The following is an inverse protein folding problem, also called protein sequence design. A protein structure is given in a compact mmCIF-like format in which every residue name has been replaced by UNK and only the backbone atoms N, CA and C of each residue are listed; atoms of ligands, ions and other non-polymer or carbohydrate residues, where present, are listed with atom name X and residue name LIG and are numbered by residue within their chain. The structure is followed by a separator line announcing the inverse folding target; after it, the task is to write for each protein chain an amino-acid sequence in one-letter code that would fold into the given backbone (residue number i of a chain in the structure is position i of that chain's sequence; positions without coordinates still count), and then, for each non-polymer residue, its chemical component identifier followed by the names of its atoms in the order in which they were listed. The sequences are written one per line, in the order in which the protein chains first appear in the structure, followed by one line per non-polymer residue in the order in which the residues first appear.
data_IF_485286028402
#
_entry.id   IF_485286028402
#
_cell.length_a   1.000
_cell.length_b   1.000
_cell.length_c   1.000
_cell.angle_alpha   90.00
_cell.angle_beta   90.00
_cell.angle_gamma   90.00
#
_symmetry.space_group_name_H-M   'P 1'
#
loop_
_entity.id
_entity.type
_entity.pdbx_description
1 polymer ?
#
# COMPACT_ATOMS: atom_id res chain seq x y z
N UNK A 1 11.99 28.17 -6.03
CA UNK A 1 12.75 28.30 -5.95
C UNK A 1 14.26 27.14 -5.35
N UNK A 2 15.45 26.81 -5.42
CA UNK A 2 15.89 25.71 -5.03
C UNK A 2 15.93 25.55 -3.50
N UNK A 3 15.51 24.84 -2.86
CA UNK A 3 14.90 24.45 -1.63
C UNK A 3 16.54 24.76 -0.77
N UNK A 4 17.78 24.91 -0.98
CA UNK A 4 19.48 24.58 -1.16
C UNK A 4 19.75 25.98 -0.48
N UNK A 5 18.85 27.10 -2.06
CA UNK A 5 19.34 28.50 -1.96
C UNK A 5 18.22 29.35 -0.69
N UNK A 6 16.83 28.43 -0.39
CA UNK A 6 16.46 29.05 0.33
C UNK A 6 17.30 29.10 1.98
N UNK A 7 17.76 27.72 2.40
CA UNK A 7 18.99 27.76 3.43
C UNK A 7 19.86 28.34 3.52
N UNK A 8 20.64 28.27 2.33
CA UNK A 8 21.40 29.70 2.24
C UNK A 8 21.46 30.55 2.51
N UNK A 9 20.18 31.73 1.83
CA UNK A 9 19.77 32.92 2.68
C UNK A 9 19.13 32.94 3.53
N UNK A 10 18.62 31.78 4.89
CA UNK A 10 18.30 32.13 6.05
C UNK A 10 19.50 32.02 6.74
N UNK A 11 20.75 30.74 6.28
CA UNK A 11 21.54 31.45 6.89
C UNK A 11 22.55 32.28 6.94
N UNK A 12 22.65 33.25 5.47
CA UNK A 12 23.17 34.55 5.33
C UNK A 12 22.54 35.70 5.91
N UNK A 13 21.08 35.67 6.55
CA UNK A 13 20.42 36.02 7.17
C UNK A 13 21.17 35.97 8.98
N UNK A 14 21.08 34.53 9.35
CA UNK A 14 21.19 34.53 10.59
C UNK A 14 22.93 35.29 11.13
N UNK A 15 23.55 34.77 9.73
CA UNK A 15 24.76 35.33 9.69
C UNK A 15 25.08 37.34 9.49
N UNK A 16 24.09 37.84 9.53
CA UNK A 16 24.04 39.23 9.22
C UNK A 16 25.03 40.18 10.74
N UNK A 17 26.04 40.76 10.53
CA UNK A 17 26.59 41.35 11.26
C UNK A 17 27.94 40.29 12.29
N UNK A 18 28.66 41.19 13.47
CA UNK A 18 29.22 40.28 13.97
C UNK A 18 28.78 39.12 14.52
N UNK A 19 28.43 38.02 14.56
CA UNK A 19 28.11 36.88 15.65
C UNK A 19 29.49 35.86 16.33
N UNK A 20 29.22 35.86 17.22
CA UNK A 20 30.35 35.02 17.91
C UNK A 20 29.98 33.95 18.02
N UNK A 21 29.20 33.35 17.79
CA UNK A 21 28.08 31.88 17.56
C UNK A 21 27.36 31.33 16.84
N UNK A 22 27.48 30.51 16.96
CA UNK A 22 25.78 29.50 15.91
C UNK A 22 25.41 28.66 16.71
N UNK A 23 24.29 29.01 16.95
CA UNK A 23 22.68 27.44 17.15
C UNK A 23 22.71 26.76 16.21
N UNK A 24 22.59 25.31 15.89
CA UNK A 24 21.78 24.86 14.72
C UNK A 24 21.59 23.82 15.41
N UNK A 25 19.60 23.92 15.32
CA UNK A 25 18.92 23.18 16.10
C UNK A 25 18.36 21.91 15.43
N UNK A 26 18.60 21.17 15.54
CA UNK A 26 18.29 19.35 14.72
C UNK A 26 17.48 18.83 15.37
N UNK A 27 17.20 19.64 16.66
CA UNK A 27 15.82 18.62 17.33
C UNK A 27 14.58 18.69 16.65
N UNK A 28 14.37 17.19 16.32
CA UNK A 28 12.85 16.94 15.94
C UNK A 28 13.08 16.94 14.55
N UNK A 29 14.65 17.34 14.13
CA UNK A 29 14.65 16.95 12.41
C UNK A 29 14.38 15.09 12.47
N UNK A 30 12.97 14.98 11.86
CA UNK A 30 13.02 13.35 11.95
C UNK A 30 13.32 12.95 10.57
N UNK A 31 14.06 13.49 9.48
CA UNK A 31 14.41 13.10 8.21
C UNK A 31 13.85 13.95 7.20
N UNK A 32 13.90 13.96 5.72
CA UNK A 32 13.60 14.21 4.44
C UNK A 32 14.51 14.05 3.62
N UNK A 33 14.47 15.15 2.75
CA UNK A 33 15.87 14.85 1.52
C UNK A 33 16.75 16.38 2.41
N UNK A 34 18.21 15.15 2.32
CA UNK A 34 19.33 15.95 3.17
C UNK A 34 19.85 16.63 1.84
N UNK A 35 19.85 16.31 0.98
CA UNK A 35 21.03 17.21 0.37
C UNK A 35 20.64 19.22 -0.20
N UNK A 36 19.60 19.52 -0.18
CA UNK A 36 19.26 20.82 0.18
C UNK A 36 19.66 21.45 1.64
N UNK A 37 19.69 20.31 2.54
CA UNK A 37 19.65 21.23 3.79
C UNK A 37 21.57 21.00 3.87
N UNK A 38 22.38 20.27 3.79
CA UNK A 38 23.51 19.69 3.56
C UNK A 38 24.33 21.18 2.74
N UNK A 39 23.85 21.03 1.78
CA UNK A 39 24.59 22.45 0.62
C UNK A 39 24.33 23.49 0.68
N UNK A 40 23.03 23.98 1.88
CA UNK A 40 22.52 25.33 2.21
C UNK A 40 23.78 26.13 3.63
N UNK A 41 23.98 24.80 4.27
CA UNK A 41 24.81 25.00 5.22
C UNK A 41 26.24 24.28 5.22
N UNK A 42 26.67 24.57 3.77
CA UNK A 42 27.96 23.51 3.27
C UNK A 42 29.22 24.61 4.44
N UNK A 43 29.38 26.06 4.20
CA UNK A 43 30.54 26.65 4.88
C UNK A 43 30.71 26.55 6.36
N UNK A 44 29.96 26.02 6.88
CA UNK A 44 29.86 25.58 8.00
C UNK A 44 30.77 24.56 8.27
N UNK A 45 30.91 23.31 7.65
CA UNK A 45 31.85 22.34 7.26
C UNK A 45 33.03 22.73 7.29
N UNK A 46 33.69 21.98 7.92
CA UNK A 46 35.33 21.99 7.21
C UNK A 46 35.68 21.43 6.18
N UNK A 47 36.57 21.55 4.85
CA UNK A 47 36.82 21.54 3.81
C UNK A 47 37.21 19.86 3.94
N UNK A 48 36.88 19.43 3.29
CA UNK A 48 36.95 17.21 2.87
C UNK A 48 35.61 16.41 3.20
N UNK A 49 36.40 15.12 3.26
CA UNK A 49 35.48 14.54 3.21
C UNK A 49 34.66 15.00 4.64
N UNK A 50 33.02 14.62 4.75
CA UNK A 50 32.57 14.49 5.57
C UNK A 50 31.53 13.11 6.01
N UNK A 51 31.57 12.64 5.07
CA UNK A 51 30.83 11.05 4.79
C UNK A 51 30.95 10.39 3.76
N UNK A 52 30.91 8.99 4.15
CA UNK A 52 30.64 8.31 2.98
C UNK A 52 29.77 6.84 3.13
N UNK A 53 29.34 7.14 1.77
CA UNK A 53 28.06 5.82 1.83
C UNK A 53 28.53 4.56 1.17
N UNK A 54 28.59 3.65 1.78
CA UNK A 54 29.66 2.57 1.77
C UNK A 54 28.55 1.35 1.38
N UNK A 55 27.94 0.64 0.25
CA UNK A 55 27.35 -0.27 0.01
C UNK A 55 27.70 -1.81 0.16
N UNK A 56 26.72 -2.09 0.59
CA UNK A 56 27.42 -3.61 0.21
C UNK A 56 27.70 -4.40 -0.16
N UNK A 57 27.73 -4.17 -1.79
CA UNK A 57 28.90 -4.41 -2.97
C UNK A 57 29.99 -3.62 -3.00
N UNK A 58 30.62 -3.17 -1.96
CA UNK A 58 31.63 -2.13 -1.63
C UNK A 58 31.58 -0.93 -2.44
N UNK A 59 30.52 -0.57 -3.12
CA UNK A 59 30.50 1.02 -3.69
C UNK A 59 30.68 2.09 -2.78
N UNK A 60 31.14 2.91 -3.31
CA UNK A 60 31.33 4.05 -2.00
C UNK A 60 30.90 4.99 -2.80
N UNK A 61 29.85 6.41 -2.35
CA UNK A 61 29.56 7.46 -2.97
C UNK A 61 30.10 8.53 -1.42
N UNK A 62 31.13 9.06 -2.02
CA UNK A 62 32.07 10.18 -1.11
C UNK A 62 31.16 11.29 -1.09
N UNK A 63 30.58 12.17 0.22
CA UNK A 63 30.19 13.57 0.17
C UNK A 63 31.53 14.18 0.42
N UNK A 64 31.66 15.73 0.50
CA UNK A 64 33.00 15.95 0.34
C UNK A 64 32.56 17.83 0.40
N UNK A 65 33.37 18.51 1.23
CA UNK A 65 32.98 20.03 1.17
C UNK A 65 34.48 20.41 0.78
N UNK A 66 34.30 21.22 -0.35
CA UNK A 66 35.41 22.46 -0.88
C UNK A 66 34.71 23.79 -1.03
N UNK A 67 35.39 24.66 -0.21
CA UNK A 67 35.79 25.84 -0.68
C UNK A 67 33.56 26.59 -0.26
N UNK A 68 33.71 25.64 0.91
CA UNK A 68 31.93 26.01 1.13
C UNK A 68 31.52 25.33 0.07
N UNK A 69 31.37 24.69 -1.00
CA UNK A 69 30.78 23.94 -1.94
C UNK A 69 30.28 22.35 -1.64
N UNK A 70 28.88 21.58 -1.05
CA UNK A 70 29.27 20.60 -0.81
C UNK A 70 29.24 19.70 -2.44
N UNK A 71 29.89 18.62 -2.22
CA UNK A 71 30.15 17.67 -3.45
C UNK A 71 29.56 16.04 -3.46
N UNK A 72 29.64 15.84 -4.55
CA UNK A 72 29.35 14.07 -4.25
C UNK A 72 29.94 13.40 -5.26
N UNK A 73 30.96 12.65 -4.87
CA UNK A 73 31.20 12.15 -6.26
C UNK A 73 32.08 13.00 -6.95
N UNK A 74 33.30 13.96 -6.33
CA UNK A 74 33.38 15.26 -6.70
C UNK A 74 32.63 16.23 -7.85
N UNK A 75 31.97 15.68 -7.99
CA UNK A 75 30.52 16.93 -8.43
C UNK A 75 29.99 17.84 -7.53
N UNK A 76 29.99 18.97 -8.31
CA UNK A 76 29.32 20.19 -6.87
C UNK A 76 27.39 20.22 -7.14
N UNK A 77 26.79 19.71 -5.76
CA UNK A 77 25.65 19.40 -5.46
C UNK A 77 25.26 21.04 -4.21
N UNK A 78 23.90 21.45 -4.51
CA UNK A 78 23.33 21.70 -6.27
C UNK A 78 24.07 22.26 -7.00
N UNK A 79 23.78 22.17 -8.17
CA UNK A 79 24.50 22.61 -9.57
C UNK A 79 24.17 23.71 -10.12
N UNK A 80 23.80 24.79 -8.41
CA UNK A 80 23.04 25.84 -9.15
C UNK A 80 24.26 27.18 -8.23
N UNK A 81 24.53 28.56 -8.57
CA UNK A 81 25.30 29.05 -7.98
C UNK A 81 24.87 29.55 -6.58
N UNK A 82 25.42 29.84 -5.72
CA UNK A 82 24.46 29.99 -4.10
C UNK A 82 25.43 30.99 -3.74
N UNK A 83 24.66 31.97 -2.96
CA UNK A 83 25.16 33.32 -2.82
C UNK A 83 26.65 32.77 -1.71
N UNK A 84 27.30 33.91 -1.65
CA UNK A 84 28.70 33.66 -0.43
C UNK A 84 28.07 34.03 0.73
N UNK A 85 28.73 33.50 1.56
CA UNK A 85 28.62 33.56 3.04
C UNK A 85 29.64 34.69 3.45
N UNK A 86 28.83 35.38 4.46
CA UNK A 86 29.71 37.13 4.73
C UNK A 86 30.99 36.54 6.01
N UNK A 87 30.78 36.12 6.33
CA UNK A 87 31.41 35.79 8.01
C UNK A 87 31.33 34.71 8.77
N UNK A 88 31.92 33.56 8.86
CA UNK A 88 31.63 32.34 9.38
C UNK A 88 31.79 32.70 10.87
N UNK A 89 31.37 31.86 11.79
CA UNK A 89 31.26 31.66 13.15
C UNK A 89 32.34 31.31 13.92
N UNK A 90 33.04 31.83 15.01
CA UNK A 90 33.95 31.21 15.90
C UNK A 90 33.96 30.36 16.64
N UNK A 91 32.22 29.59 16.69
CA UNK A 91 31.80 28.79 17.49
C UNK A 91 30.13 27.99 16.93
N UNK A 92 30.13 26.80 17.01
CA UNK A 92 28.66 26.20 16.54
C UNK A 92 28.41 25.66 17.77
N UNK A 93 27.33 25.61 17.80
CA UNK A 93 26.59 24.26 18.97
C UNK A 93 25.43 23.64 18.17
N UNK A 94 25.41 22.35 18.31
CA UNK A 94 24.36 21.81 17.45
C UNK A 94 23.63 21.22 18.58
N UNK A 95 22.12 21.27 18.71
CA UNK A 95 20.78 20.78 19.21
C UNK A 95 20.49 19.26 18.65
N UNK A 96 20.68 18.50 19.59
CA UNK A 96 19.58 17.13 19.21
C UNK A 96 19.00 16.06 20.06
N UNK A 97 17.55 15.64 19.92
CA UNK A 97 17.38 15.29 20.78
C UNK A 97 17.09 13.83 19.84
N UNK A 98 16.27 12.76 20.67
CA UNK A 98 15.45 11.41 20.60
C UNK A 98 14.75 11.59 19.14
N UNK A 99 14.39 12.59 18.69
CA UNK A 99 13.51 12.95 17.36
C UNK A 99 14.30 13.16 16.05
N UNK A 100 15.53 13.47 16.50
CA UNK A 100 16.73 13.68 15.56
C UNK A 100 17.09 12.16 14.73
N UNK A 101 16.27 12.13 13.85
CA UNK A 101 16.43 10.70 12.77
C UNK A 101 17.00 11.05 11.28
N UNK A 102 17.50 10.04 10.89
CA UNK A 102 17.78 10.09 9.50
C UNK A 102 18.37 11.35 8.40
N UNK A 103 17.87 12.42 7.95
CA UNK A 103 19.07 12.92 7.42
C UNK A 103 19.31 14.22 8.03
N UNK A 104 18.48 14.13 9.47
CA UNK A 104 19.26 15.17 10.36
C UNK A 104 20.33 14.46 10.80
N UNK A 105 20.35 13.05 11.14
CA UNK A 105 21.71 12.27 12.01
C UNK A 105 22.63 12.54 10.79
N UNK A 106 22.73 12.72 9.78
CA UNK A 106 23.74 13.28 8.31
C UNK A 106 23.98 14.56 8.80
N UNK A 107 22.89 15.25 8.58
CA UNK A 107 23.63 16.72 9.06
C UNK A 107 24.68 16.82 10.51
N UNK A 108 24.37 15.69 11.55
CA UNK A 108 25.10 16.02 12.31
C UNK A 108 26.69 15.17 12.71
N UNK A 109 26.05 14.36 11.77
CA UNK A 109 27.56 13.47 11.79
C UNK A 109 28.35 14.53 10.43
N UNK A 110 28.08 14.89 9.61
CA UNK A 110 28.58 15.90 8.67
C UNK A 110 29.70 16.84 9.45
N UNK A 111 29.37 17.05 11.07
CA UNK A 111 29.97 18.08 11.65
C UNK A 111 31.11 17.45 12.98
N UNK A 112 31.09 16.16 12.56
CA UNK A 112 31.69 15.45 13.66
C UNK A 112 33.33 15.65 13.70
N UNK A 113 33.87 16.01 14.67
CA UNK A 113 35.35 16.26 14.56
C UNK A 113 35.87 17.44 14.24
N UNK A 114 34.82 18.77 13.98
CA UNK A 114 35.34 20.02 13.71
C UNK A 114 35.89 20.42 14.56
N UNK A 115 36.69 20.97 15.23
CA UNK A 115 37.60 22.13 16.52
C UNK A 115 36.15 23.11 16.80
N UNK A 116 35.42 23.58 16.15
CA UNK A 116 34.71 25.05 16.74
C UNK A 116 33.20 24.44 16.82
N UNK A 117 33.13 22.73 17.08
CA UNK A 117 31.27 22.32 16.89
C UNK A 117 31.74 21.65 18.45
N UNK A 118 30.59 21.92 19.04
CA UNK A 118 29.85 20.77 19.97
C UNK A 118 28.77 20.81 19.87
N UNK A 119 28.18 19.26 20.45
CA UNK A 119 26.64 19.01 20.02
C UNK A 119 26.32 18.45 21.47
N UNK A 120 25.14 19.04 21.94
CA UNK A 120 24.46 19.26 22.86
C UNK A 120 23.01 18.60 22.95
N UNK A 121 22.36 18.31 23.90
CA UNK A 121 20.84 17.22 24.18
C UNK A 121 20.91 15.63 24.12
N UNK A 122 20.17 14.89 23.75
CA UNK A 122 20.33 13.55 24.07
C UNK A 122 20.42 12.95 22.77
N UNK A 123 20.60 11.04 22.33
CA UNK A 123 20.72 10.38 21.58
C UNK A 123 19.95 10.70 20.41
N UNK A 124 19.94 10.39 19.13
CA UNK A 124 19.38 10.43 18.30
C UNK A 124 19.10 9.27 17.87
N UNK A 125 17.97 9.12 16.58
CA UNK A 125 16.91 7.82 16.67
C UNK A 125 17.59 6.86 16.30
N UNK A 126 19.00 6.76 15.27
CA UNK A 126 19.43 5.90 15.06
C UNK A 126 19.03 5.61 13.34
N UNK A 127 18.24 6.22 12.70
CA UNK A 127 17.22 5.90 11.84
C UNK A 127 18.69 6.22 10.39
N UNK A 128 18.58 5.05 9.68
CA UNK A 128 19.50 5.22 8.38
C UNK A 128 18.89 6.10 7.41
N UNK A 129 20.06 6.86 6.99
CA UNK A 129 19.58 7.65 5.81
C UNK A 129 20.29 7.07 4.04
N UNK A 130 20.48 5.73 3.89
CA UNK A 130 21.20 5.41 3.37
C UNK A 130 20.37 4.16 2.35
N UNK A 131 19.46 5.10 2.66
CA UNK A 131 18.26 3.78 1.67
C UNK A 131 17.51 4.00 0.32
N UNK A 132 17.50 2.84 -0.32
CA UNK A 132 17.46 2.89 -1.29
C UNK A 132 15.87 2.12 -1.55
N UNK A 133 14.98 2.92 -2.11
CA UNK A 133 13.65 3.07 -2.77
C UNK A 133 13.37 1.87 -3.31
N UNK A 134 12.87 0.77 -3.65
CA UNK A 134 12.25 -0.35 -4.27
C UNK A 134 11.08 0.39 -4.62
N UNK A 135 10.52 0.50 -6.01
CA UNK A 135 8.98 0.42 -6.32
C UNK A 135 8.62 -0.81 -6.35
N UNK A 136 7.61 -1.41 -5.88
CA UNK A 136 7.10 -2.49 -5.81
C UNK A 136 5.96 -2.27 -6.64
N UNK A 137 5.85 -4.09 -7.32
CA UNK A 137 4.64 -3.86 -8.25
C UNK A 137 3.32 -3.42 -7.73
N UNK A 138 2.48 -3.00 -7.02
CA UNK A 138 1.72 -2.43 -6.32
C UNK A 138 1.81 -0.77 -6.85
N UNK A 139 2.66 -0.37 -6.30
CA UNK A 139 3.12 1.26 -6.73
C UNK A 139 3.92 1.92 -5.62
N UNK A 140 3.62 1.28 -3.98
CA UNK A 140 4.41 1.54 -3.27
C UNK A 140 6.12 1.20 -3.33
N UNK A 141 6.25 1.71 -1.98
CA UNK A 141 8.30 1.80 -2.05
C UNK A 141 8.30 1.03 -0.72
N UNK A 142 9.53 0.13 -0.76
CA UNK A 142 10.17 -0.20 -0.20
C UNK A 142 11.84 0.45 0.43
N UNK A 143 11.94 1.13 1.65
CA UNK A 143 12.78 1.67 1.66
C UNK A 143 13.69 0.69 2.38
N UNK A 144 14.85 0.15 1.59
CA UNK A 144 16.01 -0.50 2.45
C UNK A 144 17.15 -0.16 2.72
N UNK A 145 18.05 -0.36 4.13
CA UNK A 145 18.99 0.22 3.96
C UNK A 145 20.08 -0.65 3.57
N UNK A 146 20.43 0.10 2.14
CA UNK A 146 21.94 -0.53 1.62
C UNK A 146 22.94 -0.32 1.51
N UNK A 147 23.06 0.66 2.58
CA UNK A 147 24.34 1.29 2.57
C UNK A 147 24.99 1.44 4.26
N UNK A 148 26.01 1.24 5.01
CA UNK A 148 26.65 1.94 6.16
C UNK A 148 26.85 3.12 6.05
N UNK A 149 27.15 3.97 6.77
CA UNK A 149 27.19 5.45 6.66
C UNK A 149 28.96 5.47 7.57
N UNK A 150 30.06 5.62 6.84
CA UNK A 150 31.21 6.16 7.15
C UNK A 150 31.56 7.77 7.54
N UNK A 151 31.97 7.83 8.93
CA UNK A 151 32.38 9.46 9.18
C UNK A 151 33.82 9.60 8.26
N UNK A 152 34.14 10.81 8.32
CA UNK A 152 35.40 11.60 8.07
C UNK A 152 36.34 11.06 8.16
N UNK A 153 36.43 10.22 9.69
CA UNK A 153 37.42 9.15 9.96
C UNK A 153 37.79 8.15 9.50
N UNK A 154 36.72 7.76 8.43
CA UNK A 154 36.39 6.28 8.13
C UNK A 154 35.67 5.08 9.11
N UNK A 155 35.33 6.20 10.56
CA UNK A 155 35.03 4.53 11.22
C UNK A 155 33.36 4.41 10.63
N UNK A 156 32.92 3.53 10.56
CA UNK A 156 31.57 3.02 10.40
C UNK A 156 30.48 2.96 11.37
N UNK A 157 29.31 3.71 10.75
CA UNK A 157 28.34 3.81 12.26
C UNK A 157 27.03 2.84 11.15
N UNK A 158 27.20 1.68 12.33
CA UNK A 158 26.20 0.71 11.63
C UNK A 158 24.39 0.82 11.70
N UNK A 159 23.76 2.05 12.10
CA UNK A 159 22.62 1.96 12.14
C UNK A 159 22.29 2.96 12.08
N UNK A 160 22.76 3.71 10.54
CA UNK A 160 22.18 4.95 10.05
C UNK A 160 22.04 6.54 10.49
N UNK A 161 23.64 6.35 11.27
CA UNK A 161 23.80 8.05 12.00
C UNK A 161 25.01 7.36 13.29
N UNK A 162 25.57 8.40 14.01
CA UNK A 162 26.31 8.01 14.80
C UNK A 162 25.64 7.43 16.24
N UNK A 163 25.49 6.13 15.92
CA UNK A 163 25.01 5.07 17.39
C UNK A 163 25.97 5.29 18.73
N UNK A 164 26.92 5.82 18.54
CA UNK A 164 28.02 5.85 19.35
C UNK A 164 27.81 6.66 20.91
N UNK A 165 26.45 7.04 20.56
CA UNK A 165 25.30 7.57 22.27
C UNK A 165 24.78 6.28 22.55
N UNK A 166 24.80 5.22 22.57
CA UNK A 166 24.42 4.29 23.37
C UNK A 166 23.12 3.26 22.83
N UNK A 167 23.71 2.15 22.44
CA UNK A 167 22.16 1.05 22.18
C UNK A 167 21.65 0.64 20.85
N UNK A 168 21.89 -0.44 20.57
CA UNK A 168 21.41 -1.06 19.07
C UNK A 168 20.42 -1.43 19.15
N UNK A 169 19.27 -1.33 20.24
CA UNK A 169 18.84 -2.35 20.73
C UNK A 169 16.80 -2.06 19.67
N UNK A 170 16.81 -0.44 19.28
CA UNK A 170 15.29 -0.16 18.90
C UNK A 170 15.31 -0.20 17.35
N UNK A 171 16.28 0.44 16.52
CA UNK A 171 16.22 0.03 15.25
C UNK A 171 15.70 -0.80 14.74
N UNK A 172 16.69 -1.90 15.32
CA UNK A 172 15.88 -3.38 14.91
C UNK A 172 14.61 -3.73 14.86
N UNK A 173 14.02 -3.91 16.25
CA UNK A 173 12.73 -3.51 16.52
C UNK A 173 11.65 -2.83 15.59
N UNK A 174 11.75 -1.66 14.70
CA UNK A 174 11.24 -1.20 13.76
C UNK A 174 11.23 -1.98 12.30
N UNK A 175 12.35 -2.09 11.97
CA UNK A 175 12.60 -2.91 10.66
C UNK A 175 11.65 -4.39 10.65
N UNK A 176 11.78 -4.71 11.95
CA UNK A 176 10.80 -6.09 12.02
C UNK A 176 9.80 -6.02 11.90
N UNK A 177 8.95 -5.12 12.78
CA UNK A 177 7.59 -4.58 12.84
C UNK A 177 7.06 -4.20 11.25
N UNK A 178 8.22 -3.52 10.34
CA UNK A 178 7.66 -3.09 9.19
C UNK A 178 7.37 -4.23 8.39
N UNK A 179 8.41 -4.96 8.21
CA UNK A 179 8.41 -6.52 7.30
C UNK A 179 7.29 -7.29 7.77
N UNK A 180 6.94 -7.62 9.41
CA UNK A 180 6.07 -8.28 9.43
C UNK A 180 4.63 -7.60 8.94
N UNK A 181 4.53 -6.43 9.08
CA UNK A 181 3.08 -5.35 8.42
C UNK A 181 2.91 -5.55 7.01
N UNK A 182 4.47 -5.81 5.59
CA UNK A 182 4.46 -6.05 4.75
C UNK A 182 4.01 -7.51 4.61
N UNK A 183 4.46 -8.59 5.28
CA UNK A 183 3.85 -10.10 5.25
C UNK A 183 2.23 -9.84 5.63
N UNK A 184 1.46 -9.60 6.15
CA UNK A 184 0.41 -9.63 6.55
C UNK A 184 -0.30 -9.08 5.27
N UNK A 185 0.23 -7.62 4.95
CA UNK A 185 -0.88 -6.96 3.34
C UNK A 185 -0.36 -7.93 2.12
N UNK A 186 1.15 -8.89 2.22
CA UNK A 186 1.36 -9.55 1.01
C UNK A 186 0.40 -10.95 1.22
N UNK A 187 0.23 -11.58 2.50
CA UNK A 187 -0.39 -12.61 2.69
C UNK A 187 -2.00 -12.36 2.25
N UNK A 188 -2.78 -11.08 2.69
CA UNK A 188 -4.02 -10.85 2.27
C UNK A 188 -4.07 -10.33 0.39
N UNK A 189 -3.08 -10.15 0.08
CA UNK A 189 -2.95 -9.67 -1.06
C UNK A 189 -3.24 -11.34 -2.06
N UNK A 190 -2.41 -12.05 -1.49
CA UNK A 190 -2.21 -13.71 -1.86
C UNK A 190 -3.76 -14.52 -1.87
N UNK A 191 -4.65 -13.82 -0.56
CA UNK A 191 -5.78 -14.50 -0.58
C UNK A 191 -6.79 -14.15 -1.43
N UNK A 192 -6.40 -13.20 -1.58
CA UNK A 192 -7.38 -12.39 -2.79
C UNK A 192 -7.23 -12.82 -4.22
N UNK A 193 -5.73 -13.02 -4.57
CA UNK A 193 -5.62 -13.82 -5.89
C UNK A 193 -6.43 -14.96 -5.79
N UNK A 194 -5.95 -15.76 -4.63
CA UNK A 194 -6.13 -17.30 -4.20
C UNK A 194 -7.67 -17.11 -4.73
N UNK A 195 -8.40 -16.57 -3.79
CA UNK A 195 -10.35 -16.29 -4.06
C UNK A 195 -10.79 -15.98 -5.66
N UNK A 196 -9.65 -15.37 -6.32
CA UNK A 196 -10.30 -15.27 -7.79
C UNK A 196 -9.80 -16.09 -8.91
N UNK A 197 -8.80 -16.77 -8.37
CA UNK A 197 -8.22 -17.86 -8.94
C UNK A 197 -9.24 -19.14 -9.05
N UNK A 198 -9.77 -19.42 -7.60
CA UNK A 198 -10.48 -20.47 -7.23
C UNK A 198 -12.45 -20.33 -8.23
N UNK A 199 -12.56 -18.90 -8.29
CA UNK A 199 -13.80 -18.82 -8.67
C UNK A 199 -13.31 -17.86 -10.54
N UNK A 200 -12.35 -18.48 -11.23
CA UNK A 200 -12.67 -18.05 -12.72
C UNK A 200 -13.64 -19.19 -13.55
N UNK A 201 -13.96 -20.11 -13.16
CA UNK A 201 -14.62 -20.95 -13.99
C UNK A 201 -16.50 -20.94 -13.45
N UNK A 202 -16.36 -19.90 -12.20
CA UNK A 202 -17.52 -20.22 -11.57
C UNK A 202 -18.40 -18.87 -11.86
N UNK A 203 -20.00 -19.11 -12.73
CA UNK A 203 -20.68 -18.52 -13.26
C UNK A 203 -21.15 -16.97 -12.78
N UNK A 204 -21.50 -15.90 -13.60
CA UNK A 204 -21.70 -14.45 -12.78
C UNK A 204 -20.68 -13.96 -11.74
N UNK A 205 -19.20 -15.00 -11.48
CA UNK A 205 -18.29 -14.30 -10.36
C UNK A 205 -17.76 -13.02 -10.51
N UNK A 206 -17.74 -12.02 -9.76
CA UNK A 206 -16.52 -10.85 -9.83
C UNK A 206 -15.70 -11.06 -9.06
N UNK A 207 -14.30 -10.74 -9.66
CA UNK A 207 -13.49 -10.86 -9.04
C UNK A 207 -13.10 -9.51 -8.17
N UNK A 208 -12.50 -9.36 -7.23
CA UNK A 208 -11.93 -9.00 -6.60
C UNK A 208 -10.57 -7.90 -6.68
N UNK A 209 -10.46 -6.57 -6.47
CA UNK A 209 -9.07 -6.42 -6.96
C UNK A 209 -8.67 -5.13 -5.61
N UNK A 210 -7.62 -5.78 -5.19
CA UNK A 210 -6.66 -5.27 -3.89
C UNK A 210 -5.88 -3.89 -4.78
N UNK A 211 -5.99 -3.27 -5.39
CA UNK A 211 -6.09 -1.93 -5.94
C UNK A 211 -5.84 -1.03 -4.96
N UNK A 212 -5.24 -0.67 -4.51
CA UNK A 212 -4.60 0.39 -2.91
C UNK A 212 -5.38 1.59 -3.23
N UNK A 213 -6.52 1.53 -2.69
CA UNK A 213 -7.10 3.17 -2.68
C UNK A 213 -6.22 3.55 -2.01
N UNK A 214 -5.39 4.33 -1.77
CA UNK A 214 -5.19 5.64 -1.53
C UNK A 214 -6.07 6.09 -1.57
N UNK A 215 -7.06 6.09 -0.52
CA UNK A 215 -8.09 7.24 -0.39
C UNK A 215 -7.39 8.04 0.11
N UNK A 216 -7.19 9.39 -0.64
CA UNK A 216 -7.05 10.57 -0.08
C UNK A 216 -8.27 11.23 0.73
N UNK A 217 -8.39 10.46 2.14
CA UNK A 217 -9.43 11.14 2.57
C UNK A 217 -9.42 12.80 2.27
N UNK A 218 -10.48 13.33 1.28
CA UNK A 218 -10.52 14.56 1.66
C UNK A 218 -11.31 15.86 2.35
N UNK A 219 -11.17 15.01 3.86
CA UNK A 219 -11.14 15.86 4.94
C UNK A 219 -10.28 15.06 6.21
N UNK A 220 -9.18 15.14 5.89
CA UNK A 220 -8.66 14.71 7.58
C UNK A 220 -8.54 16.58 8.00
N UNK A 221 -9.09 16.84 8.55
CA UNK A 221 -9.45 18.86 9.54
C UNK A 221 -7.81 18.00 10.43
N UNK A 222 -7.59 18.95 10.38
CA UNK A 222 -6.01 18.86 11.25
C UNK A 222 -6.71 19.50 12.62
N UNK A 223 -6.90 18.15 13.86
CA UNK A 223 -7.28 18.82 14.90
C UNK A 223 -7.90 16.99 15.87
N UNK A 224 -7.27 16.18 15.01
CA UNK A 224 -7.54 14.89 15.93
C UNK A 224 -6.26 13.74 16.37
N UNK A 225 -5.28 14.61 16.66
CA UNK A 225 -4.18 14.20 17.37
C UNK A 225 -4.21 13.89 18.96
N UNK A 226 -5.08 12.80 19.03
CA UNK A 226 -4.96 11.83 20.21
C UNK A 226 -4.06 10.70 20.86
N UNK A 227 -2.82 10.81 21.63
CA UNK A 227 -2.07 10.32 22.18
C UNK A 227 -1.24 9.15 21.66
N UNK A 228 -0.54 8.25 22.14
CA UNK A 228 0.54 7.84 21.48
C UNK A 228 0.22 6.33 21.55
N UNK A 229 -1.00 5.53 22.57
CA UNK A 229 -0.97 3.91 22.97
C UNK A 229 -2.39 3.95 21.77
N UNK A 230 -2.39 3.68 20.55
CA UNK A 230 -3.42 2.89 19.91
C UNK A 230 -2.78 1.87 19.55
N UNK A 231 -3.63 0.78 19.83
CA UNK A 231 -3.24 -1.21 19.02
C UNK A 231 -3.21 -0.98 17.70
N UNK A 232 -2.21 -1.34 17.43
CA UNK A 232 -1.97 -2.08 15.78
C UNK A 232 -3.56 -2.03 15.35
N UNK A 233 -4.17 -1.37 14.23
CA UNK A 233 -5.18 -0.92 13.88
C UNK A 233 -5.05 -2.08 12.35
N UNK A 234 -5.92 -3.22 12.89
CA UNK A 234 -6.12 -4.02 11.61
C UNK A 234 -6.76 -3.16 10.48
N UNK A 235 -6.74 -2.78 9.12
CA UNK A 235 -7.16 -2.61 8.64
C UNK A 235 -8.37 -2.70 8.55
N UNK A 236 -9.20 -2.34 8.47
CA UNK A 236 -10.53 -2.56 8.66
C UNK A 236 -11.47 -3.77 7.14
N UNK A 237 -11.70 -4.45 7.71
CA UNK A 237 -12.57 -5.65 6.59
C UNK A 237 -13.76 -4.66 5.98
N UNK A 238 -13.25 -3.61 4.91
CA UNK A 238 -13.97 -2.58 3.94
C UNK A 238 -13.02 -2.02 2.89
N UNK A 239 -13.01 -3.13 1.86
CA UNK A 239 -13.23 -3.52 0.30
C UNK A 239 -12.06 -3.43 0.05
N UNK A 240 -11.64 -4.77 -0.54
CA UNK A 240 -11.25 -5.30 -1.55
C UNK A 240 -12.38 -4.80 -2.86
N UNK A 241 -12.39 -3.76 -3.38
CA UNK A 241 -13.35 -3.60 -4.45
C UNK A 241 -13.87 -4.69 -4.88
N UNK A 242 -14.80 -4.48 -5.51
CA UNK A 242 -15.92 -5.82 -6.41
C UNK A 242 -15.57 -5.03 -7.49
N UNK A 243 -14.39 -5.73 -8.61
CA UNK A 243 -15.08 -5.73 -10.39
C UNK A 243 -15.81 -6.08 -10.61
N UNK A 244 -16.99 -5.18 -10.79
CA UNK A 244 -18.51 -5.65 -11.00
C UNK A 244 -18.60 -5.37 -12.50
N UNK A 245 -17.35 -5.27 -13.36
CA UNK A 245 -17.73 -5.47 -14.89
C UNK A 245 -17.67 -6.50 -15.09
N UNK A 246 -18.53 -6.53 -16.51
CA UNK A 246 -19.32 -7.43 -16.96
C UNK A 246 -18.13 -8.51 -17.76
N UNK A 247 -18.65 -10.12 -17.22
CA UNK A 247 -17.76 -11.02 -17.56
C UNK A 247 -18.06 -11.06 -19.09
N UNK A 248 -17.12 -12.15 -19.77
CA UNK A 248 -17.66 -12.75 -21.01
C UNK A 248 -18.97 -13.79 -20.91
N UNK A 249 -20.06 -13.20 -21.84
CA UNK A 249 -20.85 -13.79 -22.26
C UNK A 249 -20.93 -15.26 -22.96
N UNK A 250 -20.74 -16.44 -22.58
CA UNK A 250 -21.06 -17.83 -23.43
C UNK A 250 -22.64 -18.41 -23.74
N UNK A 251 -22.41 -18.65 -25.13
CA UNK A 251 -23.61 -19.22 -25.59
C UNK A 251 -23.76 -21.01 -24.77
N UNK A 252 -24.63 -21.09 -24.18
CA UNK A 252 -24.95 -22.34 -23.59
C UNK A 252 -25.62 -23.02 -24.55
N UNK A 253 -26.70 -22.80 -24.85
CA UNK A 253 -27.89 -23.53 -26.16
C UNK A 253 -28.87 -24.20 -24.50
N UNK A 254 -28.49 -23.85 -23.33
CA UNK A 254 -29.83 -24.52 -22.34
C UNK A 254 -30.60 -23.58 -22.51
N UNK A 255 -32.17 -23.26 -22.64
CA UNK A 255 -33.33 -22.77 -21.93
C UNK A 255 -33.35 -22.10 -20.55
N UNK A 256 -32.66 -22.57 -20.05
CA UNK A 256 -32.75 -22.30 -18.44
C UNK A 256 -31.61 -21.52 -18.08
N UNK A 257 -30.53 -21.17 -18.89
CA UNK A 257 -29.78 -20.50 -18.35
C UNK A 257 -30.00 -19.21 -19.70
N UNK A 258 -29.68 -17.87 -18.45
CA UNK A 258 -29.85 -16.72 -18.56
C UNK A 258 -28.59 -15.70 -18.48
N UNK A 259 -28.07 -14.94 -19.30
CA UNK A 259 -26.85 -13.81 -18.95
C UNK A 259 -27.43 -12.82 -19.20
N UNK A 260 -27.21 -11.68 -17.71
CA UNK A 260 -27.78 -10.43 -17.36
C UNK A 260 -26.91 -9.38 -17.94
N UNK A 261 -28.01 -8.59 -18.98
CA UNK A 261 -26.96 -7.59 -19.60
C UNK A 261 -26.68 -6.06 -19.01
N UNK A 262 -25.88 -5.35 -18.83
CA UNK A 262 -25.35 -4.42 -18.19
C UNK A 262 -25.62 -4.51 -16.64
N UNK A 263 -25.61 -3.70 -15.73
CA UNK A 263 -25.22 -3.52 -14.70
C UNK A 263 -26.30 -4.25 -13.57
N UNK A 264 -27.95 -4.90 -13.83
CA UNK A 264 -28.41 -5.93 -13.10
C UNK A 264 -28.61 -7.21 -12.42
N UNK A 265 -29.01 -7.33 -11.60
CA UNK A 265 -28.47 -8.52 -10.64
C UNK A 265 -30.20 -9.72 -10.76
N UNK A 266 -29.70 -10.73 -11.12
CA UNK A 266 -31.03 -11.70 -10.67
C UNK A 266 -31.56 -11.50 -9.03
N UNK A 267 -32.67 -11.74 -8.65
CA UNK A 267 -33.29 -11.96 -7.26
C UNK A 267 -33.38 -13.23 -6.98
N UNK A 268 -32.59 -13.83 -5.54
CA UNK A 268 -33.08 -15.01 -5.39
C UNK A 268 -33.42 -15.43 -3.77
N UNK A 269 -34.20 -15.82 -3.05
CA UNK A 269 -34.75 -16.03 -1.89
C UNK A 269 -33.60 -16.75 -1.15
N UNK A 270 -33.43 -16.64 -0.11
CA UNK A 270 -32.69 -17.41 0.59
C UNK A 270 -32.73 -17.12 1.90
N UNK A 271 -32.68 -18.01 2.76
CA UNK A 271 -33.49 -18.27 3.97
C UNK A 271 -33.48 -16.98 5.10
N UNK A 272 -32.57 -16.02 4.92
CA UNK A 272 -31.86 -15.05 5.11
C UNK A 272 -32.74 -13.98 4.47
N UNK A 273 -33.53 -14.09 3.86
CA UNK A 273 -34.05 -13.02 2.93
C UNK A 273 -33.68 -13.26 1.25
N UNK A 274 -34.00 -12.21 0.89
CA UNK A 274 -33.79 -11.82 -0.89
C UNK A 274 -32.05 -11.75 -0.96
N UNK A 275 -31.68 -11.84 -1.99
CA UNK A 275 -30.49 -12.14 -2.18
C UNK A 275 -29.83 -11.86 -4.00
N UNK A 276 -29.08 -11.43 -4.12
CA UNK A 276 -29.07 -10.84 -5.40
C UNK A 276 -27.74 -11.68 -6.10
N UNK A 277 -27.60 -11.99 -7.26
CA UNK A 277 -26.66 -12.89 -7.89
C UNK A 277 -26.92 -12.47 -9.71
N UNK A 278 -25.31 -12.62 -10.29
CA UNK A 278 -25.33 -12.84 -11.51
C UNK A 278 -25.60 -14.03 -12.35
N UNK A 279 -25.12 -15.01 -11.22
CA UNK A 279 -25.45 -16.36 -11.49
C UNK A 279 -27.06 -16.40 -12.24
N UNK A 280 -26.98 -17.02 -13.74
CA UNK A 280 -28.23 -17.37 -14.14
C UNK A 280 -28.18 -18.89 -14.54
N UNK A 281 -27.56 -19.79 -14.05
CA UNK A 281 -27.58 -21.34 -14.37
C UNK A 281 -28.64 -21.94 -13.34
N UNK A 282 -29.82 -21.63 -14.00
CA UNK A 282 -31.00 -22.47 -13.18
C UNK A 282 -31.49 -24.01 -13.66
N UNK A 283 -32.43 -24.38 -12.64
CA UNK A 283 -33.35 -25.59 -12.51
C UNK A 283 -33.78 -25.75 -12.41
N UNK A 284 -35.01 -26.83 -12.33
CA UNK A 284 -36.23 -26.84 -12.00
C UNK A 284 -36.35 -28.06 -11.09
N UNK A 285 -36.52 -27.45 -9.68
CA UNK A 285 -36.49 -28.69 -8.72
C UNK A 285 -37.56 -29.50 -8.85
N UNK A 286 -37.84 -30.75 -7.65
CA UNK A 286 -38.74 -31.40 -8.02
C UNK A 286 -40.27 -31.49 -7.53
N UNK A 287 -40.31 -29.55 -7.20
CA UNK A 287 -41.70 -29.48 -6.72
C UNK A 287 -42.25 -28.13 -7.92
N UNK A 288 -41.27 -28.38 -8.95
CA UNK A 288 -41.61 -27.04 -10.30
C UNK A 288 -41.06 -25.94 -10.05
N UNK A 289 -40.29 -25.48 -9.26
CA UNK A 289 -39.96 -24.26 -8.81
C UNK A 289 -38.67 -23.99 -9.75
N UNK A 290 -38.24 -23.08 -10.46
CA UNK A 290 -37.11 -22.11 -10.33
C UNK A 290 -36.34 -22.14 -9.75
N UNK A 291 -35.10 -23.16 -9.18
CA UNK A 291 -33.93 -22.59 -8.66
C UNK A 291 -32.45 -21.98 -9.24
N UNK A 292 -31.86 -22.17 -8.48
CA UNK A 292 -30.42 -21.95 -8.43
C UNK A 292 -29.66 -23.11 -8.40
N UNK A 293 -28.38 -23.52 -8.88
CA UNK A 293 -27.76 -24.66 -8.91
C UNK A 293 -27.34 -24.90 -7.26
N UNK A 294 -27.82 -24.06 -6.19
CA UNK A 294 -27.68 -24.27 -4.96
C UNK A 294 -28.85 -24.24 -4.08
N UNK A 295 -29.59 -24.31 -5.24
CA UNK A 295 -31.52 -24.58 -4.44
C UNK A 295 -32.23 -23.60 -4.29
N UNK A 296 -32.00 -22.59 -4.57
CA UNK A 296 -32.22 -21.25 -4.22
C UNK A 296 -33.77 -20.90 -4.90
N UNK A 297 -34.64 -20.76 -4.45
CA UNK A 297 -36.08 -20.64 -5.61
C UNK A 297 -35.33 -18.82 -6.11
N UNK A 298 -35.71 -19.17 -7.56
CA UNK A 298 -35.45 -17.34 -8.58
C UNK A 298 -36.70 -16.58 -7.94
N UNK A 299 -36.31 -15.15 -7.65
CA UNK A 299 -38.07 -14.52 -7.23
C UNK A 299 -38.13 -13.83 -8.79
N UNK A 300 -39.57 -13.82 -9.47
CA UNK A 300 -40.35 -13.03 -9.77
C UNK A 300 -40.35 -11.86 -9.79
N UNK A 301 -41.32 -10.99 -10.57
CA UNK A 301 -41.96 -9.83 -10.22
C UNK A 301 -43.15 -10.43 -9.37
N UNK A 302 -43.69 -11.40 -9.27
CA UNK A 302 -44.96 -11.63 -8.11
C UNK A 302 -44.47 -12.86 -7.42
N UNK A 303 -43.12 -13.78 -6.82
CA UNK A 303 -42.71 -14.51 -6.06
C UNK A 303 -42.16 -15.35 -6.76
N UNK A 304 -41.98 -16.42 -6.35
CA UNK A 304 -41.06 -17.65 -6.89
C UNK A 304 -41.58 -18.35 -8.66
N UNK A 305 -41.02 -18.49 -9.30
CA UNK A 305 -41.43 -18.98 -10.27
C UNK A 305 -41.89 -20.26 -10.55
N UNK A 306 -42.99 -20.73 -10.56
CA UNK A 306 -43.34 -22.00 -10.22
C UNK A 306 -43.89 -22.48 -12.17
N UNK A 307 -43.45 -23.95 -12.10
CA UNK A 307 -43.96 -24.30 -13.40
C UNK A 307 -44.00 -25.65 -13.16
N UNK A 308 -45.80 -25.91 -13.63
CA UNK A 308 -46.20 -27.36 -13.42
C UNK A 308 -45.67 -28.51 -14.13
N UNK A 309 -45.78 -29.78 -13.00
CA UNK A 309 -45.00 -31.09 -13.75
C UNK A 309 -45.52 -31.68 -15.08
N UNK A 310 -46.37 -31.07 -15.61
CA UNK A 310 -47.32 -31.06 -16.70
C UNK A 310 -46.18 -30.95 -18.12
N UNK A 311 -46.14 -29.47 -17.56
CA UNK A 311 -45.44 -28.60 -18.80
C UNK A 311 -44.00 -28.80 -19.37
N UNK A 312 -43.73 -28.59 -20.37
CA UNK A 312 -42.89 -28.59 -21.56
C UNK A 312 -42.14 -27.51 -21.98
N UNK A 313 -41.25 -27.44 -22.54
CA UNK A 313 -40.56 -26.28 -22.99
C UNK A 313 -40.11 -25.12 -22.57
N UNK A 314 -40.13 -24.63 -21.32
CA UNK A 314 -40.00 -24.24 -20.57
C UNK A 314 -38.64 -23.00 -21.57
N UNK A 315 -38.98 -21.90 -21.55
CA UNK A 315 -38.19 -21.52 -22.26
C UNK A 315 -37.69 -19.67 -21.32
N UNK A 316 -36.82 -18.69 -21.30
CA UNK A 316 -36.96 -17.75 -20.97
C UNK A 316 -36.90 -16.67 -21.52
N UNK A 317 -37.32 -15.61 -22.00
CA UNK A 317 -37.69 -14.47 -23.00
C UNK A 317 -36.41 -13.47 -22.52
N UNK A 318 -35.67 -12.60 -23.91
CA UNK A 318 -35.12 -11.25 -23.89
C UNK A 318 -35.46 -10.66 -21.95
N UNK A 319 -36.54 -10.37 -22.23
CA UNK A 319 -37.26 -9.51 -21.02
C UNK A 319 -36.98 -10.32 -19.70
N UNK A 320 -36.95 -11.33 -19.88
CA UNK A 320 -36.75 -12.38 -18.48
C UNK A 320 -38.23 -13.17 -18.31
N UNK A 321 -39.20 -12.94 -19.12
CA UNK A 321 -40.31 -13.46 -19.12
C UNK A 321 -39.96 -15.01 -19.15
N UNK A 322 -40.52 -16.15 -18.24
CA UNK A 322 -40.48 -17.52 -18.40
C UNK A 322 -42.04 -17.80 -19.07
N UNK A 323 -42.01 -18.75 -20.06
CA UNK A 323 -42.85 -19.29 -20.18
C UNK A 323 -43.12 -20.69 -21.06
N UNK A 324 -43.79 -21.31 -20.67
CA UNK A 324 -43.97 -23.00 -21.08
C UNK A 324 -44.94 -23.03 -22.51
N UNK A 325 -45.46 -24.73 -22.92
CA UNK A 325 -46.47 -25.12 -23.47
C UNK A 325 -47.87 -24.40 -23.11
N UNK A 326 -47.91 -23.94 -22.14
CA UNK A 326 -49.20 -23.99 -21.43
C UNK A 326 -49.34 -22.14 -20.75
N UNK A 327 -48.52 -21.79 -21.45
CA UNK A 327 -48.51 -19.89 -21.26
C UNK A 327 -47.31 -19.39 -20.23
N UNK A 328 -47.60 -18.11 -20.17
CA UNK A 328 -47.01 -17.87 -19.33
C UNK A 328 -46.85 -17.99 -17.55
N UNK A 329 -45.17 -18.39 -17.04
CA UNK A 329 -45.35 -18.11 -15.75
C UNK A 329 -45.01 -17.16 -14.80
N UNK A 330 -44.38 -16.01 -15.30
CA UNK A 330 -44.02 -14.49 -14.48
C UNK A 330 -42.44 -14.74 -15.49
N UNK A 331 -42.20 -13.77 -15.01
CA UNK A 331 -41.04 -12.54 -15.41
C UNK A 331 -39.79 -12.45 -14.23
N UNK A 332 -38.93 -13.18 -14.44
CA UNK A 332 -37.49 -13.05 -13.62
C UNK A 332 -37.26 -11.93 -12.92
N UNK A 333 -36.99 -11.30 -12.04
CA UNK A 333 -36.69 -9.90 -11.18
C UNK A 333 -35.66 -9.53 -11.31
N UNK A 334 -35.48 -8.55 -12.06
CA UNK A 334 -34.01 -7.66 -12.59
C UNK A 334 -34.03 -6.77 -11.65
N UNK A 335 -33.41 -6.53 -10.79
CA UNK A 335 -33.06 -4.97 -9.79
C UNK A 335 -31.30 -4.81 -10.21
N UNK A 336 -31.31 -2.91 -9.42
CA UNK A 336 -29.95 -2.28 -9.87
C UNK A 336 -29.99 -1.56 -7.93
N UNK A 337 -28.77 -1.31 -8.55
CA UNK A 337 -28.51 -0.37 -6.79
C UNK A 337 -28.00 0.69 -7.05
N UNK A 338 -28.19 1.89 -6.78
CA UNK A 338 -27.39 3.22 -6.93
C UNK A 338 -25.62 3.09 -6.65
N UNK A 339 -25.49 2.39 -5.65
CA UNK A 339 -24.61 2.21 -5.03
C UNK A 339 -24.11 0.57 -5.33
N UNK A 340 -23.42 -0.10 -6.18
CA UNK A 340 -22.89 -1.52 -6.29
C UNK A 340 -22.10 -2.04 -5.47
N UNK A 341 -21.43 -0.38 -5.21
CA UNK A 341 -19.99 -1.26 -4.51
C UNK A 341 -20.33 -1.34 -3.01
N UNK A 342 -21.25 -1.00 -2.56
CA UNK A 342 -21.63 -1.25 -1.25
C UNK A 342 -22.52 -2.43 -0.75
N UNK A 343 -22.52 -3.37 -2.21
CA UNK A 343 -22.65 -4.81 -1.62
C UNK A 343 -22.09 -5.90 -0.94
N UNK A 344 -22.43 -6.29 -0.04
CA UNK A 344 -21.69 -7.13 0.45
C UNK A 344 -21.95 -8.88 -0.16
N UNK A 345 -20.71 -9.34 -0.40
CA UNK A 345 -20.26 -10.71 -0.67
C UNK A 345 -20.92 -11.77 0.33
N UNK A 346 -21.64 -12.26 0.43
CA UNK A 346 -22.27 -13.64 1.70
C UNK A 346 -21.72 -14.99 1.07
N UNK A 347 -21.18 -14.62 0.12
CA UNK A 347 -20.17 -16.65 -0.37
C UNK A 347 -21.51 -16.92 -1.39
N UNK A 348 -20.93 -18.18 -2.34
CA UNK A 348 -21.64 -18.54 -3.56
C UNK A 348 -22.55 -17.67 -4.36
N UNK A 349 -21.57 -16.87 -4.92
CA UNK A 349 -22.01 -15.96 -5.77
C UNK A 349 -22.65 -14.86 -5.37
N UNK A 350 -23.46 -15.02 -3.90
CA UNK A 350 -24.68 -14.09 -3.43
C UNK A 350 -24.11 -12.93 -2.99
N UNK A 351 -24.78 -11.89 -3.39
CA UNK A 351 -24.95 -10.11 -2.59
C UNK A 351 -26.17 -10.06 -2.02
N UNK A 352 -26.01 -9.12 -0.68
CA UNK A 352 -26.54 -8.75 0.40
C UNK A 352 -26.77 -6.99 0.02
N UNK A 353 -27.71 -6.42 0.20
CA UNK A 353 -27.71 -5.01 0.63
C UNK A 353 -28.47 -4.47 1.36
N UNK A 354 -28.14 -3.62 2.65
CA UNK A 354 -28.60 -2.88 3.36
C UNK A 354 -29.61 -1.94 2.63
N UNK A 355 -29.29 -1.73 1.09
CA UNK A 355 -30.00 -0.26 0.28
C UNK A 355 -31.01 -1.11 -0.08
N UNK A 356 -32.31 -0.31 -0.27
CA UNK A 356 -33.67 -1.20 -1.53
C UNK A 356 -33.39 -1.56 -2.66
N UNK A 357 -33.29 -2.29 -3.34
CA UNK A 357 -32.98 -2.46 -4.40
C UNK A 357 -33.37 -1.75 -5.35
N UNK A 358 -33.52 -0.75 -6.69
CA UNK A 358 -34.31 -0.92 -8.03
C UNK A 358 -34.60 -0.79 -8.88
N UNK A 359 -35.90 -1.73 -9.18
CA UNK A 359 -36.13 -1.96 -10.88
C UNK A 359 -35.53 -2.01 -11.78
N UNK A 360 -34.93 -3.03 -12.19
CA UNK A 360 -34.28 -2.50 -13.57
C UNK A 360 -34.62 -2.06 -15.11
N UNK A 361 -35.88 -2.03 -14.95
CA UNK A 361 -36.72 -1.36 -15.78
C UNK A 361 -36.47 -1.96 -17.52
N UNK A 362 -36.65 -0.98 -18.33
CA UNK A 362 -36.01 -1.20 -19.47
C UNK A 362 -34.12 -1.80 -20.16
N UNK A 363 -33.80 -1.19 -18.59
CA UNK A 363 -32.31 -1.55 -19.06
C UNK A 363 -31.76 -3.16 -18.28
N UNK A 364 -32.35 -3.59 -17.32
CA UNK A 364 -32.59 -5.09 -17.43
C UNK A 364 -33.22 -5.94 -18.76
N UNK A 365 -31.94 -6.43 -19.63
CA UNK A 365 -32.37 -7.17 -20.19
C UNK A 365 -31.45 -8.70 -20.00
N UNK A 366 -31.82 -9.40 -20.50
CA UNK A 366 -31.17 -10.86 -20.08
C UNK A 366 -30.72 -11.85 -21.71
N UNK A 367 -29.93 -12.22 -22.24
CA UNK A 367 -30.02 -13.24 -22.92
C UNK A 367 -29.96 -14.63 -22.38
N UNK A 368 -31.18 -15.12 -23.10
CA UNK A 368 -31.65 -16.17 -23.10
C UNK A 368 -30.47 -17.71 -23.86
N UNK A 369 -30.41 -18.99 -22.79
CA UNK A 369 -29.42 -19.50 -23.67
C UNK A 369 -28.00 -19.38 -23.60
N UNK A 370 -27.47 -18.70 -22.42
CA UNK A 370 -26.29 -17.95 -21.87
C UNK A 370 -25.81 -18.15 -21.12
N UNK A 371 -24.83 -17.58 -20.60
CA UNK A 371 -24.24 -17.67 -19.22
C UNK A 371 -23.22 -16.16 -19.38
N UNK A 372 -23.27 -15.36 -18.38
CA UNK A 372 -22.28 -14.76 -17.62
C UNK A 372 -20.85 -15.61 -16.81
N UNK A 373 -19.38 -15.03 -17.38
CA UNK A 373 -18.52 -16.39 -16.68
C UNK A 373 -18.17 -15.32 -16.35
N UNK A 374 -17.35 -15.69 -15.24
CA UNK A 374 -15.93 -14.89 -14.35
C UNK A 374 -15.58 -13.72 -15.01
N UNK A 375 -15.48 -12.45 -14.59
CA UNK A 375 -14.46 -11.76 -14.96
C UNK A 375 -13.22 -11.56 -14.96
N UNK A 376 -12.83 -12.53 -13.79
CA UNK A 376 -11.39 -12.92 -13.51
C UNK A 376 -10.57 -13.29 -15.00
N UNK A 377 -8.98 -12.94 -14.93
CA UNK A 377 -8.56 -12.83 -15.73
C UNK A 377 -7.32 -13.38 -15.49
N UNK A 378 -7.48 -14.99 -15.83
CA UNK A 378 -6.39 -16.15 -15.13
C UNK A 378 -4.63 -15.91 -15.02
N UNK A 379 -4.53 -15.32 -16.51
CA UNK A 379 -3.12 -15.11 -16.89
C UNK A 379 -2.69 -14.09 -15.98
N UNK A 380 -3.57 -13.26 -16.11
CA UNK A 380 -2.96 -11.70 -15.29
C UNK A 380 -2.82 -12.05 -13.80
N UNK A 381 -3.90 -13.23 -13.17
CA UNK A 381 -3.66 -13.63 -11.79
C UNK A 381 -2.62 -14.25 -11.38
N UNK A 382 -2.59 -14.83 -12.33
CA UNK A 382 -0.94 -16.07 -11.91
C UNK A 382 0.12 -15.38 -12.00
N UNK A 383 0.31 -14.15 -13.30
CA UNK A 383 1.43 -13.36 -13.19
C UNK A 383 1.71 -12.60 -11.69
N UNK A 384 0.67 -12.01 -11.54
CA UNK A 384 0.12 -11.02 -9.93
C UNK A 384 0.62 -12.17 -8.57
N UNK A 385 0.26 -13.09 -9.05
CA UNK A 385 0.79 -14.19 -7.71
C UNK A 385 2.05 -14.45 -7.54
N UNK A 386 2.94 -14.93 -8.76
CA UNK A 386 3.96 -14.80 -9.16
C UNK A 386 4.84 -13.83 -8.38
N UNK A 387 4.40 -12.67 -8.97
CA UNK A 387 5.16 -11.34 -8.14
C UNK A 387 5.14 -11.14 -6.64
N UNK A 388 3.79 -11.29 -6.35
CA UNK A 388 3.49 -11.38 -4.61
C UNK A 388 4.32 -12.60 -3.79
N UNK A 389 4.35 -13.53 -3.99
CA UNK A 389 4.83 -14.87 -3.89
C UNK A 389 6.35 -14.56 -3.80
N UNK A 390 7.15 -14.42 -4.77
CA UNK A 390 8.60 -13.71 -5.43
C UNK A 390 8.10 -12.31 -4.10
N UNK A 391 7.82 -11.47 -3.83
CA UNK A 391 7.82 -10.43 -3.13
C UNK A 391 7.81 -11.08 -1.56
N UNK A 392 6.66 -11.58 -1.07
CA UNK A 392 7.24 -12.50 -0.10
C UNK A 392 8.18 -13.12 0.43
N UNK A 393 8.66 -13.97 -0.29
CA UNK A 393 9.58 -14.92 -0.15
C UNK A 393 10.65 -13.71 0.21
N UNK A 394 11.06 -12.63 -0.99
CA UNK A 394 12.00 -11.72 -0.35
C UNK A 394 11.85 -11.06 0.72
N UNK A 395 10.68 -10.09 1.49
CA UNK A 395 10.84 -9.89 2.83
C UNK A 395 10.83 -10.80 3.93
N UNK A 396 10.28 -11.95 3.87
CA UNK A 396 11.03 -13.36 4.36
C UNK A 396 12.13 -13.49 4.94
N UNK A 397 12.73 -13.68 3.81
CA UNK A 397 14.46 -13.20 3.93
C UNK A 397 15.17 -12.27 4.33
N UNK A 398 14.75 -10.94 4.21
CA UNK A 398 14.74 -10.32 5.08
C UNK A 398 14.88 -9.92 6.43
N UNK A 399 13.40 -10.35 6.95
CA UNK A 399 13.30 -10.93 8.37
C UNK A 399 13.92 -11.70 8.95
N UNK A 400 14.29 -13.23 8.30
CA UNK A 400 15.58 -14.21 8.77
C UNK A 400 16.30 -13.71 8.71
N UNK A 401 16.92 -12.27 8.00
CA UNK A 401 18.18 -12.08 8.10
C UNK A 401 18.72 -11.38 9.29
N UNK A 402 17.85 -10.57 9.13
CA UNK A 402 17.53 -9.27 10.70
C UNK A 402 17.49 -10.02 11.70
N UNK A 403 16.86 -11.39 12.34
CA UNK A 403 16.40 -12.76 13.49
C UNK A 403 18.28 -12.86 13.39
N UNK A 404 18.70 -13.56 12.73
CA UNK A 404 20.19 -13.68 12.51
C UNK A 404 21.33 -13.12 12.90
N UNK A 405 21.06 -11.63 12.30
CA UNK A 405 21.97 -10.22 12.94
C UNK A 405 21.66 -10.45 14.76
N UNK A 406 20.33 -10.27 14.79
CA UNK A 406 19.85 -10.56 16.25
C UNK A 406 20.70 -11.28 17.15
N UNK A 407 20.32 -12.50 16.70
CA UNK A 407 21.07 -13.66 17.19
C UNK A 407 22.42 -14.05 17.60
N UNK A 408 23.02 -12.83 16.37
CA UNK A 408 25.03 -12.91 16.41
C UNK A 408 24.98 -11.56 17.51
N UNK A 409 24.40 -10.35 17.25
CA UNK A 409 25.16 -9.57 18.50
C UNK A 409 24.66 -9.72 19.79
N UNK A 410 23.61 -10.91 20.32
CA UNK A 410 23.48 -11.00 21.67
C UNK A 410 24.21 -12.23 22.06
N UNK A 411 24.63 -12.74 21.05
CA UNK A 411 25.82 -13.58 21.26
C UNK A 411 27.63 -13.21 21.21
N UNK A 412 27.85 -12.19 20.70
CA UNK A 412 29.06 -11.44 20.62
C UNK A 412 28.66 -10.64 22.29
N UNK A 413 27.38 -10.23 22.63
CA UNK A 413 27.32 -9.49 23.93
C UNK A 413 27.98 -10.65 24.86
N UNK A 414 27.32 -11.83 24.88
CA UNK A 414 27.77 -12.55 25.73
C UNK A 414 28.89 -13.13 26.11
N UNK A 415 30.10 -13.20 25.27
CA UNK A 415 31.19 -13.24 24.59
C UNK A 415 32.56 -12.44 25.08
N UNK A 416 31.71 -11.25 25.88
CA UNK A 416 32.34 -10.18 26.51
C UNK A 416 32.31 -9.73 27.63
N UNK A 417 31.70 -11.00 28.15
CA UNK A 417 31.32 -11.07 30.16
C UNK A 417 31.94 -11.52 30.55
#
# INVERSE_FOLDING_TARGET
VNATQVVRSELNKALSGSKCGLVIDVSANHGGNMWPMMGGIAPLYDDGVLETFESVTGERQVVNVKDGVLRMNESPFPRAELNPVPTLPKRIALIIDSGTASSGEILVLAFKGQKNVRSFGQQTAGASSANKSIRLSNGGFLALTTARILDRTGTAHADGGPSSLVGAESVMQNALFVGVSSQVALQRELDVIANNMANISTNGFKGRNSRFQEYLMPVASADSFQKPDRRVSYVIDQGTALDLAQGPIEQTGNPLHVAVRGEAFLVVRTPNGDRYTRNGAFETDAQGTLVTSDGYPVQGEAGPIQIGQQETGVSIGPDGTVSTNLGIRGRVRLVTFANPQALTNEGANLYASAAQPQAAGLAGRVEAGALERSNVKPVIEMTRLMDVNRTYTMVSGVISRLDDLRGTAIRRLADVA
#
